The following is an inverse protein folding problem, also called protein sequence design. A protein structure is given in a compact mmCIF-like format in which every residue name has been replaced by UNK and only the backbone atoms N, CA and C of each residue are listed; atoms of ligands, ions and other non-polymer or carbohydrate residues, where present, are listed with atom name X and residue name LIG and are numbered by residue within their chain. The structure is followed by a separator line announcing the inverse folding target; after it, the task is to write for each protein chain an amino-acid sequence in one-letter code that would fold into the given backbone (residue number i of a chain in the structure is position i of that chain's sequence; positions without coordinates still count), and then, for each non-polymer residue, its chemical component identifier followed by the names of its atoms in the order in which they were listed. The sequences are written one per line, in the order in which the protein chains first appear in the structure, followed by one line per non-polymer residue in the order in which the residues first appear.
data_IF_631124292274
#
_entry.id   IF_631124292274
#
_cell.length_a   1.000
_cell.length_b   1.000
_cell.length_c   1.000
_cell.angle_alpha   90.00
_cell.angle_beta   90.00
_cell.angle_gamma   90.00
#
_symmetry.space_group_name_H-M   'P 1'
#
loop_
_entity.id
_entity.type
_entity.pdbx_description
1 polymer ?
#
# COMPACT_ATOMS: atom_id res chain seq x y z
N UNK A 1 -13.40 24.94 15.88
CA UNK A 1 -11.63 24.42 16.03
C UNK A 1 -11.40 24.53 14.71
N UNK A 2 -11.07 25.06 13.64
CA UNK A 2 -10.65 24.77 12.29
C UNK A 2 -8.85 24.25 12.43
N UNK A 3 -8.96 22.95 11.72
CA UNK A 3 -7.63 22.37 11.66
C UNK A 3 -6.49 23.10 10.89
N UNK A 4 -5.75 23.76 11.58
CA UNK A 4 -4.23 24.60 10.58
C UNK A 4 -3.85 23.48 10.25
N UNK A 5 -3.84 23.04 8.78
CA UNK A 5 -2.85 22.48 8.32
C UNK A 5 -1.91 23.16 7.82
N UNK A 6 -0.85 23.48 8.39
CA UNK A 6 0.58 24.13 8.04
C UNK A 6 1.02 23.12 7.15
N UNK A 7 1.08 23.94 5.73
CA UNK A 7 2.17 23.36 4.85
C UNK A 7 3.73 23.75 5.26
N UNK A 8 3.96 23.43 6.54
CA UNK A 8 5.51 24.05 6.89
C UNK A 8 6.29 23.20 7.94
N UNK A 9 7.43 23.04 7.43
CA UNK A 9 8.72 22.43 8.42
C UNK A 9 8.27 21.29 8.50
N UNK A 10 7.24 20.61 8.85
CA UNK A 10 6.98 18.86 9.68
C UNK A 10 6.41 17.68 8.99
N UNK A 11 6.83 16.97 8.67
CA UNK A 11 6.22 15.87 8.03
C UNK A 11 4.70 15.46 8.08
N UNK A 12 4.25 16.15 7.01
CA UNK A 12 2.73 16.39 6.76
C UNK A 12 2.01 15.00 6.60
N UNK A 13 2.77 14.04 6.33
CA UNK A 13 2.17 12.20 6.44
C UNK A 13 2.75 11.55 7.60
N UNK A 14 3.54 12.07 8.40
CA UNK A 14 4.00 11.75 9.64
C UNK A 14 2.37 12.33 10.96
N UNK A 15 1.98 13.34 10.87
CA UNK A 15 0.86 13.87 11.22
C UNK A 15 -0.34 13.30 11.18
N UNK A 16 -0.65 12.90 9.70
CA UNK A 16 -1.71 12.56 9.47
C UNK A 16 -1.36 10.88 9.73
N UNK A 17 -0.14 9.98 9.63
CA UNK A 17 -0.65 9.16 10.42
C UNK A 17 -0.93 8.81 11.70
N UNK A 18 -0.42 9.20 12.52
CA UNK A 18 -0.83 9.71 13.77
C UNK A 18 -1.73 10.21 14.47
N UNK A 19 -2.63 11.06 13.16
CA UNK A 19 -3.93 11.28 14.01
C UNK A 19 -4.71 10.18 13.04
N UNK A 20 -4.47 9.89 11.80
CA UNK A 20 -5.65 8.29 11.75
C UNK A 20 -5.66 7.46 12.72
N UNK A 21 -4.52 7.44 13.21
CA UNK A 21 -3.98 6.28 14.33
C UNK A 21 -5.10 6.35 15.31
N UNK A 22 -4.64 7.91 16.21
CA UNK A 22 -6.18 7.80 17.26
C UNK A 22 -7.39 7.80 17.05
N UNK A 23 -7.93 8.18 15.44
CA UNK A 23 -9.25 7.84 15.14
C UNK A 23 -9.52 6.76 15.13
N UNK A 24 -8.58 5.47 14.71
CA UNK A 24 -8.94 4.46 14.84
C UNK A 24 -9.36 3.92 16.30
N UNK A 25 -8.20 4.11 17.33
CA UNK A 25 -8.74 3.84 18.27
C UNK A 25 -9.94 3.94 19.30
N UNK A 26 -10.49 5.38 18.68
CA UNK A 26 -11.27 5.72 19.05
C UNK A 26 -12.75 5.20 18.88
N UNK A 27 -12.29 5.39 17.08
CA UNK A 27 -13.92 4.33 16.23
C UNK A 27 -13.88 2.95 16.84
N UNK A 28 -12.58 2.04 16.99
CA UNK A 28 -12.86 0.79 17.54
C UNK A 28 -13.28 0.83 18.92
N UNK A 29 -13.21 1.90 19.65
CA UNK A 29 -13.63 1.55 21.46
C UNK A 29 -15.38 2.15 21.05
N UNK A 30 -15.37 3.37 20.35
CA UNK A 30 -17.08 4.23 20.77
C UNK A 30 -17.91 3.28 19.64
N UNK A 31 -17.88 3.07 18.73
CA UNK A 31 -18.47 2.97 17.52
C UNK A 31 -18.08 2.09 16.08
N UNK A 32 -17.88 0.55 16.65
CA UNK A 32 -17.64 -0.53 15.87
C UNK A 32 -18.45 -0.36 14.67
N UNK A 33 -19.47 0.10 14.36
CA UNK A 33 -20.72 -0.05 13.29
C UNK A 33 -20.02 0.95 12.38
N UNK A 34 -19.69 2.27 12.41
CA UNK A 34 -19.25 2.67 11.42
C UNK A 34 -18.39 2.39 10.22
N UNK A 35 -19.02 0.94 9.66
CA UNK A 35 -18.21 -0.08 8.29
C UNK A 35 -17.85 1.37 7.28
N UNK A 36 -18.52 2.78 7.18
CA UNK A 36 -17.68 3.12 6.09
C UNK A 36 -16.44 4.01 6.34
N UNK A 37 -16.69 4.91 7.82
CA UNK A 37 -15.79 5.17 7.92
C UNK A 37 -14.16 4.17 7.94
N UNK A 38 -14.30 3.45 8.65
CA UNK A 38 -13.34 2.46 8.70
C UNK A 38 -12.85 2.14 6.99
N UNK A 39 -13.67 2.11 6.28
CA UNK A 39 -13.38 1.49 4.68
C UNK A 39 -12.53 3.17 4.43
N UNK A 40 -12.75 4.12 4.70
CA UNK A 40 -12.49 5.72 4.37
C UNK A 40 -10.57 5.98 4.96
N UNK A 41 -10.87 5.22 6.25
CA UNK A 41 -9.43 4.72 7.05
C UNK A 41 -8.52 4.04 6.07
N UNK A 42 -8.86 2.88 5.86
CA UNK A 42 -8.15 1.60 4.95
C UNK A 42 -7.71 2.28 3.96
N UNK A 43 -7.97 3.06 2.94
CA UNK A 43 -8.24 4.20 1.98
C UNK A 43 -7.34 5.26 2.18
N UNK A 44 -7.13 5.66 3.57
CA UNK A 44 -5.93 6.95 3.71
C UNK A 44 -4.64 5.78 4.34
N UNK A 45 -4.53 4.87 4.83
CA UNK A 45 -3.35 3.84 4.71
C UNK A 45 -2.70 3.28 3.66
N UNK A 46 -3.57 3.21 2.51
CA UNK A 46 -3.05 3.28 1.46
C UNK A 46 -2.65 4.17 1.15
N UNK A 47 -2.75 5.32 0.84
CA UNK A 47 -2.25 6.22 0.29
C UNK A 47 -1.15 6.90 1.14
N UNK A 48 -1.26 6.92 2.17
CA UNK A 48 -0.15 6.87 3.14
C UNK A 48 1.16 5.88 2.57
N UNK A 49 0.87 4.64 2.27
CA UNK A 49 1.77 3.61 2.39
C UNK A 49 2.53 3.64 0.84
N UNK A 50 1.09 3.54 -0.29
CA UNK A 50 1.25 3.28 -1.45
C UNK A 50 1.75 4.12 -2.30
N UNK A 51 1.30 5.25 -2.11
CA UNK A 51 1.30 6.80 -2.82
C UNK A 51 2.14 7.15 -2.25
N UNK A 52 3.39 7.28 -2.91
CA UNK A 52 4.85 8.34 -2.84
C UNK A 52 5.23 8.25 -4.75
N UNK A 53 5.36 9.23 -5.19
CA UNK A 53 5.64 9.46 -6.56
C UNK A 53 5.09 9.22 -7.74
N UNK A 54 4.19 8.51 -7.59
CA UNK A 54 3.00 7.86 -8.07
C UNK A 54 2.31 6.32 -7.68
N UNK A 55 1.38 5.89 -8.91
CA UNK A 55 0.85 5.17 -8.45
C UNK A 55 1.25 4.02 -9.23
N UNK A 56 2.02 2.89 -9.01
CA UNK A 56 2.55 1.52 -9.19
C UNK A 56 1.95 0.96 -10.55
N UNK A 57 0.72 0.72 -10.45
CA UNK A 57 -0.04 0.17 -11.13
C UNK A 57 -0.39 1.57 -12.48
N UNK A 58 -0.60 2.45 -12.65
CA UNK A 58 -0.55 3.77 -13.59
C UNK A 58 1.00 3.58 -14.02
N UNK A 59 1.62 3.28 -13.68
CA UNK A 59 3.45 3.23 -13.91
C UNK A 59 3.34 1.81 -14.83
N UNK A 60 2.71 1.06 -14.66
CA UNK A 60 2.91 -0.62 -15.02
C UNK A 60 2.26 -0.46 -16.55
N UNK A 61 0.83 0.58 -16.17
CA UNK A 61 0.21 0.30 -17.30
C UNK A 61 0.39 1.34 -18.64
N UNK A 62 1.39 2.51 -17.86
CA UNK A 62 2.30 3.14 -19.19
C UNK A 62 3.51 2.18 -19.67
N UNK A 63 4.44 1.63 -19.01
CA UNK A 63 5.16 0.91 -19.31
C UNK A 63 4.66 -0.40 -20.65
N UNK A 64 3.53 -0.95 -20.22
CA UNK A 64 3.12 -1.55 -21.02
C UNK A 64 2.72 -1.17 -22.24
N UNK A 65 2.13 0.28 -21.96
CA UNK A 65 1.58 0.81 -23.34
C UNK A 65 2.97 1.27 -24.68
N UNK A 66 3.47 1.94 -23.67
CA UNK A 66 5.14 2.40 -24.29
C UNK A 66 5.73 0.98 -25.01
N UNK A 67 5.93 0.02 -24.08
CA UNK A 67 6.43 -1.29 -24.54
C UNK A 67 5.72 -1.65 -26.04
N UNK A 68 3.94 -1.92 -26.26
CA UNK A 68 3.63 -2.18 -26.80
C UNK A 68 4.09 -1.47 -28.34
N UNK A 69 3.57 -0.16 -27.94
CA UNK A 69 4.18 1.14 -29.05
C UNK A 69 5.71 0.52 -29.48
N UNK A 70 6.61 0.72 -28.88
CA UNK A 70 7.96 0.17 -29.21
C UNK A 70 8.04 -1.02 -30.05
N UNK A 71 7.72 -1.85 -29.57
CA UNK A 71 6.95 -3.31 -30.66
C UNK A 71 6.61 -3.38 -32.22
N UNK A 72 5.33 -2.03 -31.93
CA UNK A 72 4.80 -1.72 -33.15
C UNK A 72 5.56 -0.92 -34.55
N UNK A 73 6.39 0.48 -33.78
CA UNK A 73 7.48 1.28 -34.34
C UNK A 73 8.46 0.53 -34.81
N UNK A 74 9.20 -0.35 -33.92
CA UNK A 74 10.44 -0.84 -34.39
C UNK A 74 10.83 -1.52 -35.70
N UNK A 75 11.50 -0.64 -36.30
CA UNK A 75 12.70 -1.06 -37.72
C UNK A 75 13.23 -2.27 -37.46
N UNK A 76 12.88 -3.88 -37.47
CA UNK A 76 13.51 -5.29 -37.49
C UNK A 76 14.82 -5.45 -38.67
N UNK A 77 14.69 -4.44 -39.49
CA UNK A 77 15.78 -4.46 -40.60
C UNK A 77 16.78 -3.41 -39.91
N UNK A 78 16.69 -2.16 -40.27
CA UNK A 78 17.88 -1.42 -39.58
C UNK A 78 18.42 -1.48 -38.47
N UNK A 79 18.11 -2.48 -37.85
CA UNK A 79 18.76 -2.54 -36.29
C UNK A 79 18.54 -1.70 -34.94
N UNK A 80 18.66 -2.47 -33.82
CA UNK A 80 17.44 -2.35 -32.54
C UNK A 80 17.96 -0.57 -31.80
N UNK A 81 18.22 0.09 -32.51
CA UNK A 81 18.81 1.80 -32.32
C UNK A 81 18.08 2.63 -32.94
N UNK A 82 17.35 2.72 -33.75
CA UNK A 82 16.85 3.76 -34.36
C UNK A 82 15.01 4.20 -34.31
N UNK A 83 14.85 4.13 -32.60
CA UNK A 83 13.77 5.10 -32.37
C UNK A 83 13.31 6.44 -32.34
N UNK A 84 11.58 6.88 -33.04
CA UNK A 84 11.55 7.86 -32.82
C UNK A 84 11.62 8.80 -31.48
N UNK A 85 11.82 10.09 -32.15
CA UNK A 85 12.04 11.25 -30.59
C UNK A 85 11.28 10.85 -29.81
N UNK A 86 9.93 10.91 -29.85
CA UNK A 86 9.12 10.56 -29.27
C UNK A 86 9.22 9.62 -28.19
N UNK A 87 9.52 8.50 -28.68
CA UNK A 87 9.63 7.03 -27.98
C UNK A 87 10.60 7.14 -26.85
N UNK A 88 11.95 8.17 -26.91
CA UNK A 88 13.10 8.02 -26.94
C UNK A 88 12.97 8.69 -25.44
N UNK A 89 11.74 9.52 -25.49
CA UNK A 89 11.35 11.40 -24.19
C UNK A 89 10.67 10.22 -23.19
N UNK A 90 9.85 9.57 -23.75
CA UNK A 90 8.96 8.47 -22.70
C UNK A 90 9.55 7.29 -22.07
N UNK A 91 10.66 6.99 -22.89
CA UNK A 91 11.88 5.69 -21.93
C UNK A 91 12.64 6.85 -21.14
N UNK A 92 12.76 8.16 -21.60
CA UNK A 92 13.28 8.45 -20.13
C UNK A 92 12.95 8.84 -18.76
N UNK A 93 11.47 9.46 -19.23
CA UNK A 93 10.19 9.86 -18.66
C UNK A 93 9.83 8.42 -17.23
N UNK A 94 9.84 7.33 -18.10
CA UNK A 94 9.67 6.39 -17.27
C UNK A 94 10.89 5.56 -16.55
N UNK A 95 12.02 5.85 -16.82
CA UNK A 95 13.30 5.56 -16.21
C UNK A 95 13.48 6.47 -14.69
N UNK A 96 13.01 7.41 -14.91
CA UNK A 96 12.97 8.19 -14.07
C UNK A 96 11.91 7.79 -13.14
N UNK A 97 10.69 7.86 -13.64
CA UNK A 97 9.51 7.50 -12.72
C UNK A 97 9.79 6.07 -12.35
N UNK A 98 10.56 5.12 -12.91
CA UNK A 98 11.30 4.07 -12.13
C UNK A 98 11.73 4.21 -10.93
N UNK A 99 12.70 4.98 -11.10
CA UNK A 99 13.88 5.28 -10.16
C UNK A 99 13.64 6.03 -8.67
N UNK A 100 12.04 6.57 -9.28
CA UNK A 100 11.36 6.99 -8.04
C UNK A 100 10.83 6.15 -7.20
N UNK A 101 10.03 5.10 -8.33
CA UNK A 101 9.56 3.77 -7.33
C UNK A 101 10.38 2.92 -6.51
N UNK A 102 11.42 2.68 -7.14
CA UNK A 102 12.25 1.86 -6.27
C UNK A 102 13.02 2.38 -5.17
N UNK A 103 13.35 3.68 -5.04
CA UNK A 103 13.68 4.08 -3.82
C UNK A 103 12.73 3.99 -2.80
N UNK A 104 11.32 3.93 -3.16
CA UNK A 104 10.34 3.49 -1.93
C UNK A 104 10.67 2.31 -1.29
N UNK A 105 10.65 1.45 -2.22
CA UNK A 105 10.61 -0.01 -1.49
C UNK A 105 11.70 -0.44 -0.63
N UNK A 106 12.63 0.49 -0.81
CA UNK A 106 14.06 0.21 0.69
C UNK A 106 13.83 0.84 1.90
N UNK A 107 12.91 1.56 2.31
CA UNK A 107 12.94 2.25 3.07
C UNK A 107 11.47 1.95 3.94
N UNK A 108 11.70 1.00 5.54
CA UNK A 108 10.89 0.55 5.54
C UNK A 108 11.04 1.85 7.09
N UNK A 109 10.24 2.59 7.79
CA UNK A 109 10.00 4.01 8.45
C UNK A 109 9.32 3.13 9.86
N UNK A 110 9.54 3.20 11.14
CA UNK A 110 9.26 3.24 12.23
C UNK A 110 7.67 3.38 12.46
N UNK A 111 7.22 4.62 11.44
CA UNK A 111 5.68 5.07 11.17
C UNK A 111 5.14 3.41 10.40
N UNK A 112 5.20 3.39 9.46
CA UNK A 112 4.85 2.06 8.21
C UNK A 112 4.78 1.05 9.21
N UNK A 113 5.57 1.16 10.84
CA UNK A 113 5.12 -0.31 11.29
C UNK A 113 4.01 -0.52 12.20
N UNK A 114 3.69 1.08 12.48
CA UNK A 114 2.37 1.74 13.21
C UNK A 114 1.10 1.09 12.11
N UNK A 115 1.25 2.12 11.16
CA UNK A 115 0.06 1.57 10.34
C UNK A 115 -0.05 0.30 9.99
N UNK A 116 0.77 -0.61 9.62
CA UNK A 116 1.07 -2.10 9.42
C UNK A 116 0.24 -2.83 10.28
N UNK A 117 0.07 -2.34 11.47
CA UNK A 117 -0.60 -3.20 12.89
C UNK A 117 -1.59 -2.68 13.40
N UNK A 118 -2.03 -1.40 13.02
CA UNK A 118 -3.52 -1.11 12.48
C UNK A 118 -3.71 -1.27 10.86
N UNK A 119 -3.79 -1.70 10.36
CA UNK A 119 -4.40 -2.77 8.97
C UNK A 119 -4.34 -3.85 8.76
N UNK A 120 -3.50 -4.53 10.56
CA UNK A 120 -3.47 -6.21 10.69
C UNK A 120 -4.62 -5.96 11.85
N UNK A 121 -5.09 -5.45 12.37
CA UNK A 121 -5.94 -4.90 13.08
C UNK A 121 -7.46 -4.83 12.51
N UNK A 122 -7.29 -3.89 11.46
CA UNK A 122 -8.25 -3.94 10.53
C UNK A 122 -8.86 -5.48 9.77
N UNK A 123 -7.96 -5.94 9.71
CA UNK A 123 -7.91 -7.37 8.66
C UNK A 123 -8.30 -8.39 9.75
N UNK A 124 -8.46 -8.12 11.06
CA UNK A 124 -9.19 -9.35 11.92
C UNK A 124 -10.45 -8.82 12.65
N UNK A 125 -11.11 -7.46 11.60
CA UNK A 125 -12.06 -7.30 11.96
C UNK A 125 -13.39 -8.26 11.73
N UNK A 126 -14.47 -7.79 12.85
CA UNK A 126 -15.50 -9.25 11.95
C UNK A 126 -16.15 -8.53 10.83
N UNK A 127 -16.45 -7.44 10.25
CA UNK A 127 -16.63 -6.76 9.24
C UNK A 127 -16.16 -7.14 7.79
N UNK A 128 -16.84 -7.93 6.94
CA UNK A 128 -16.19 -8.76 6.01
C UNK A 128 -15.53 -7.68 4.97
N UNK A 129 -16.05 -6.81 4.75
CA UNK A 129 -16.08 -5.71 3.61
C UNK A 129 -14.48 -4.84 3.49
N UNK A 130 -14.77 -4.39 5.59
CA UNK A 130 -13.47 -3.65 5.54
C UNK A 130 -11.95 -4.42 5.79
N UNK A 131 -12.34 -6.29 6.24
CA UNK A 131 -11.34 -7.10 6.19
C UNK A 131 -10.88 -7.52 4.55
N UNK A 132 -11.50 -7.58 4.01
CA UNK A 132 -10.84 -8.07 1.90
C UNK A 132 -10.61 -6.30 1.77
N UNK A 133 -10.99 -5.20 2.37
CA UNK A 133 -10.05 -4.11 1.73
C UNK A 133 -8.64 -4.24 2.71
N UNK A 134 -8.47 -3.71 3.84
CA UNK A 134 -7.56 -3.91 4.69
C UNK A 134 -6.58 -5.15 4.13
N UNK A 135 -7.58 -6.46 3.77
CA UNK A 135 -6.14 -7.33 3.27
C UNK A 135 -5.41 -7.05 2.07
N UNK A 136 -6.46 -6.49 1.28
CA UNK A 136 -5.76 -6.01 -0.04
C UNK A 136 -4.36 -5.30 -0.17
N UNK A 137 -4.86 -4.00 0.61
CA UNK A 137 -4.01 -3.26 0.80
C UNK A 137 -2.43 -3.66 1.52
N UNK A 138 -3.03 -4.07 2.88
CA UNK A 138 -1.75 -5.33 3.04
C UNK A 138 -0.95 -6.37 2.30
N UNK A 139 -1.27 -7.04 1.05
CA UNK A 139 -0.94 -7.87 0.21
C UNK A 139 -0.13 -6.56 -1.14
N UNK A 140 -0.57 -5.42 -0.93
CA UNK A 140 -0.43 -4.77 -2.08
C UNK A 140 1.04 -4.27 -1.31
N UNK A 141 1.07 -3.95 -0.03
CA UNK A 141 2.21 -3.70 1.12
C UNK A 141 3.23 -4.38 1.12
N UNK A 142 3.25 -5.75 1.07
CA UNK A 142 4.06 -7.22 0.84
C UNK A 142 4.75 -6.94 -0.54
N UNK A 143 4.30 -6.18 -1.54
CA UNK A 143 4.97 -6.50 -3.06
C UNK A 143 5.15 -5.13 -2.89
N UNK A 144 5.25 -4.46 -2.15
CA UNK A 144 6.57 -3.02 -2.44
C UNK A 144 7.62 -2.63 -1.46
N UNK A 145 7.29 -3.45 -0.34
CA UNK A 145 8.67 -3.01 0.86
C UNK A 145 8.90 -4.83 0.83
N UNK A 146 10.09 -5.11 0.56
CA UNK A 146 11.36 -6.20 0.38
C UNK A 146 11.30 -7.09 1.63
N UNK A 147 11.36 -6.52 3.18
CA UNK A 147 11.48 -7.18 4.19
C UNK A 147 10.10 -7.08 5.37
N UNK A 148 9.08 -6.91 4.50
CA UNK A 148 7.60 -6.68 5.32
C UNK A 148 6.95 -7.45 5.73
N UNK A 149 7.08 -8.78 4.73
CA UNK A 149 6.94 -10.15 5.31
C UNK A 149 7.37 -10.78 6.71
N UNK A 150 8.38 -10.76 6.32
CA UNK A 150 9.75 -11.35 7.98
C UNK A 150 8.79 -10.38 9.41
N UNK A 151 8.15 -9.41 9.02
CA UNK A 151 8.00 -8.43 9.76
C UNK A 151 6.24 -8.93 10.45
N UNK A 152 5.97 -9.72 9.13
CA UNK A 152 4.55 -10.14 9.81
C UNK A 152 3.89 -11.56 9.91
N UNK A 153 4.85 -12.12 9.83
CA UNK A 153 4.80 -13.65 10.05
C UNK A 153 4.86 -14.10 12.28
N UNK A 154 5.69 -13.16 13.24
CA UNK A 154 5.71 -13.67 13.94
C UNK A 154 3.97 -13.11 14.43
N UNK A 155 3.42 -11.68 14.59
CA UNK A 155 2.03 -11.67 14.99
C UNK A 155 0.72 -12.25 14.28
N UNK A 156 1.31 -13.06 12.98
CA UNK A 156 0.23 -13.56 12.23
C UNK A 156 0.36 -15.15 13.22
N UNK A 157 1.41 -15.44 13.08
CA UNK A 157 1.71 -16.62 13.95
C UNK A 157 0.94 -16.74 15.33
N UNK A 158 1.63 -15.86 15.94
CA UNK A 158 0.90 -15.98 17.47
C UNK A 158 -1.00 -15.63 17.88
N UNK A 159 -1.18 -14.69 16.25
CA UNK A 159 -3.01 -15.36 16.38
C UNK A 159 -3.30 -16.67 16.00
N UNK A 160 -1.96 -17.37 15.25
CA UNK A 160 -2.59 -18.47 15.13
C UNK A 160 -2.83 -19.66 16.11
N UNK A 161 -2.02 -19.62 17.09
CA UNK A 161 -1.69 -20.59 18.09
C UNK A 161 -2.72 -20.68 18.64
N UNK A 162 -3.84 -21.40 18.37
CA UNK A 162 -4.65 -21.70 19.42
C UNK A 162 -4.91 -21.33 20.93
N UNK A 163 -5.50 -20.73 21.06
CA UNK A 163 -5.86 -19.93 22.50
C UNK A 163 -7.66 -19.69 22.70
N UNK A 164 -8.34 -20.52 23.47
CA UNK A 164 -9.75 -20.53 23.27
C UNK A 164 -10.56 -19.53 22.44
N UNK A 165 -10.35 -18.61 22.78
CA UNK A 165 -11.25 -17.19 22.67
C UNK A 165 -10.69 -16.37 21.25
N UNK A 166 -9.96 -17.61 20.35
CA UNK A 166 -9.91 -16.60 19.20
C UNK A 166 -11.19 -16.86 18.20
N UNK A 167 -12.17 -15.64 17.53
CA UNK A 167 -13.31 -15.61 17.00
C UNK A 167 -13.10 -16.54 15.91
N UNK A 168 -14.27 -17.47 15.38
CA UNK A 168 -14.07 -18.26 14.29
C UNK A 168 -13.93 -17.12 12.76
N UNK A 169 -13.75 -16.04 12.83
CA UNK A 169 -13.50 -14.61 12.05
C UNK A 169 -12.17 -14.40 11.61
N UNK A 170 -11.72 -14.12 13.18
CA UNK A 170 -10.24 -14.53 13.00
C UNK A 170 -9.37 -15.30 12.43
N UNK A 171 -9.53 -16.71 13.14
CA UNK A 171 -9.00 -17.68 12.51
C UNK A 171 -9.09 -17.48 10.67
N UNK A 172 -9.72 -17.00 10.04
CA UNK A 172 -10.75 -17.34 8.75
C UNK A 172 -9.86 -15.98 8.09
N UNK A 173 -9.57 -14.70 9.39
CA UNK A 173 -9.01 -13.23 8.32
C UNK A 173 -7.23 -14.01 8.62
N UNK A 174 -6.87 -15.09 9.52
CA UNK A 174 -5.33 -15.43 9.36
C UNK A 174 -5.21 -16.01 8.55
N UNK A 175 -6.01 -17.68 8.28
CA UNK A 175 -5.84 -18.54 7.48
C UNK A 175 -5.69 -17.88 5.40
N UNK A 176 -6.43 -16.93 5.18
CA UNK A 176 -6.79 -16.56 3.89
C UNK A 176 -5.39 -16.10 3.69
N UNK A 177 -4.66 -15.53 4.65
CA UNK A 177 -3.24 -14.62 4.09
C UNK A 177 -1.97 -16.42 4.09
N UNK A 178 -2.01 -16.74 5.10
CA UNK A 178 -0.73 -18.38 5.10
C UNK A 178 -1.33 -18.83 3.58
N UNK A 179 -1.74 -19.17 2.78
CA UNK A 179 -2.22 -19.57 1.05
C UNK A 179 -2.20 -18.66 0.38
#
# INVERSE_FOLDING_TARGET
MEPDISMGEHNSRARIAELIHRLLDHLLCHHEDDTKALLIIVKIYDLLMLHVGGQRDEFDSRWRSASAVKRAMEDKLAGKKKHVRPLLIERVQLQHEMRILDRISTQLTTLHKVLLDDLFKLATTVYTEVRIKAQRVLSSCIDVFDYFARTLVPPTLSRLQNSPDISHEEFKGCTVRVC
#
